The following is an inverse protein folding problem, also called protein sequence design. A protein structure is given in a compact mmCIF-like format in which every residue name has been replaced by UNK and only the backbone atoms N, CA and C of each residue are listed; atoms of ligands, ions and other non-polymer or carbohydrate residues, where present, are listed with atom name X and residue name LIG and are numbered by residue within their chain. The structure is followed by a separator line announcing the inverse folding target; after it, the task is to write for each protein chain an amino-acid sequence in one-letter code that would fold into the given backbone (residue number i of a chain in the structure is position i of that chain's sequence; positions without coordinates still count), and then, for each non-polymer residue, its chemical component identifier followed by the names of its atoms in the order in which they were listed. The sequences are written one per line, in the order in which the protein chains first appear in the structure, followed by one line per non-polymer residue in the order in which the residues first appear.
data_IF_069445554078
#
_entry.id   IF_069445554078
#
_cell.length_a   1.000
_cell.length_b   1.000
_cell.length_c   1.000
_cell.angle_alpha   90.00
_cell.angle_beta   90.00
_cell.angle_gamma   90.00
#
_symmetry.space_group_name_H-M   'P 1'
#
loop_
_entity.id
_entity.type
_entity.pdbx_description
1 polymer ?
#
# COMPACT_ATOMS: atom_id res chain seq x y z
N UNK A 1 11.46 -44.24 0.13
CA UNK A 1 10.11 -43.69 0.93
C UNK A 1 10.00 -42.29 1.48
N UNK A 2 9.24 -41.25 1.02
CA UNK A 2 9.37 -39.86 1.03
C UNK A 2 8.42 -40.10 2.56
N UNK A 3 9.36 -39.11 3.32
CA UNK A 3 8.30 -39.37 4.57
C UNK A 3 7.47 -38.35 4.58
N UNK A 4 5.76 -38.96 4.84
CA UNK A 4 4.64 -37.78 4.65
C UNK A 4 4.50 -37.28 6.22
N UNK A 5 4.70 -36.04 6.39
CA UNK A 5 4.30 -35.20 7.49
C UNK A 5 3.45 -35.13 7.70
N UNK A 6 2.86 -35.14 9.19
CA UNK A 6 1.49 -35.78 9.74
C UNK A 6 1.08 -34.17 9.20
N UNK A 7 -0.58 -34.49 8.71
CA UNK A 7 -1.35 -33.73 7.82
C UNK A 7 -1.31 -31.98 9.30
N UNK A 8 -1.45 -32.30 9.72
CA UNK A 8 -1.32 -31.05 11.11
C UNK A 8 -0.07 -30.04 10.65
N UNK A 9 1.13 -31.02 10.57
CA UNK A 9 2.41 -29.90 10.66
C UNK A 9 2.22 -29.40 9.05
N UNK A 10 2.03 -30.20 8.51
CA UNK A 10 1.36 -29.27 6.97
C UNK A 10 0.58 -28.25 7.36
N UNK A 11 -0.33 -28.24 7.68
CA UNK A 11 -1.49 -26.87 8.07
C UNK A 11 -0.92 -26.13 9.08
N UNK A 12 0.12 -26.43 9.64
CA UNK A 12 0.81 -25.38 10.12
C UNK A 12 1.63 -24.50 9.20
N UNK A 13 2.21 -25.03 9.01
CA UNK A 13 3.47 -24.95 8.03
C UNK A 13 2.87 -23.69 6.98
N UNK A 14 1.51 -24.30 6.19
CA UNK A 14 0.92 -23.19 5.45
C UNK A 14 0.38 -22.25 6.25
N UNK A 15 -0.41 -22.03 7.47
CA UNK A 15 -0.43 -21.19 8.02
C UNK A 15 0.81 -19.97 8.35
N UNK A 16 1.72 -20.14 8.55
CA UNK A 16 2.67 -19.59 8.83
C UNK A 16 3.18 -18.69 7.54
N UNK A 17 3.37 -19.50 6.19
CA UNK A 17 3.87 -19.33 5.19
C UNK A 17 2.54 -18.06 4.82
N UNK A 18 1.27 -18.38 5.10
CA UNK A 18 0.44 -17.35 4.71
C UNK A 18 0.45 -16.20 5.59
N UNK A 19 0.55 -16.29 6.89
CA UNK A 19 1.15 -15.39 7.83
C UNK A 19 2.15 -14.21 7.07
N UNK A 20 3.08 -14.97 6.99
CA UNK A 20 4.17 -14.19 6.28
C UNK A 20 3.81 -13.43 4.96
N UNK A 21 3.34 -14.35 4.24
CA UNK A 21 2.92 -13.39 2.97
C UNK A 21 2.22 -11.84 3.47
N UNK A 22 0.86 -12.25 4.41
CA UNK A 22 -0.03 -11.00 4.54
C UNK A 22 0.56 -9.92 5.25
N UNK A 23 2.31 -10.13 6.11
CA UNK A 23 2.86 -9.37 6.87
C UNK A 23 3.30 -8.55 5.93
N UNK A 24 3.64 -9.12 4.71
CA UNK A 24 4.66 -8.58 3.82
C UNK A 24 4.39 -8.31 2.75
N UNK A 25 2.57 -8.23 2.77
CA UNK A 25 1.52 -7.25 1.67
C UNK A 25 1.60 -5.91 2.62
N UNK A 26 0.69 -6.04 3.72
CA UNK A 26 0.83 -4.97 4.97
C UNK A 26 2.02 -4.46 5.38
N UNK A 27 3.15 -4.83 5.33
CA UNK A 27 4.51 -3.73 4.86
C UNK A 27 3.95 -3.10 4.18
N UNK A 28 4.34 -3.68 3.00
CA UNK A 28 4.48 -3.07 1.47
C UNK A 28 3.51 -2.06 1.26
N UNK A 29 2.48 -2.46 1.53
CA UNK A 29 1.52 -1.09 1.65
C UNK A 29 1.32 0.09 3.11
N UNK A 30 2.06 -0.29 3.74
CA UNK A 30 2.28 0.55 5.13
C UNK A 30 2.43 2.01 4.90
N UNK A 31 1.27 2.97 5.11
CA UNK A 31 1.67 4.25 5.08
C UNK A 31 2.38 4.96 6.10
N UNK A 32 3.40 5.85 5.42
CA UNK A 32 4.44 6.57 6.45
C UNK A 32 4.80 8.07 5.80
N UNK A 33 5.03 8.51 6.55
CA UNK A 33 5.02 10.23 6.34
C UNK A 33 5.83 10.35 4.85
N UNK A 34 6.79 9.80 4.91
CA UNK A 34 7.71 9.84 4.34
C UNK A 34 7.67 9.21 2.88
N UNK A 35 6.92 8.58 2.79
CA UNK A 35 5.63 7.54 1.74
C UNK A 35 4.92 9.04 0.87
N UNK A 36 3.65 9.46 2.22
CA UNK A 36 3.11 10.48 1.97
C UNK A 36 4.03 11.71 1.15
N UNK A 37 4.88 12.03 1.79
CA UNK A 37 5.96 13.29 0.88
C UNK A 37 6.16 12.77 0.00
N UNK A 38 7.13 11.38 -0.23
CA UNK A 38 7.52 10.99 -1.76
C UNK A 38 6.18 11.02 -2.65
N UNK A 39 4.90 10.84 -2.28
CA UNK A 39 3.78 10.96 -3.34
C UNK A 39 3.35 12.17 -3.35
N UNK A 40 3.41 13.38 -2.55
CA UNK A 40 2.73 14.15 -2.64
C UNK A 40 3.98 15.19 -3.77
N UNK A 41 5.42 14.91 -3.64
CA UNK A 41 6.08 15.45 -4.51
C UNK A 41 6.37 15.06 -5.91
N UNK A 42 5.56 13.83 -6.04
CA UNK A 42 5.58 13.20 -7.55
C UNK A 42 4.23 13.70 -8.01
N UNK A 43 3.48 13.97 -7.41
CA UNK A 43 1.72 14.59 -7.72
C UNK A 43 2.09 16.27 -8.20
N UNK A 44 3.43 16.80 -7.09
CA UNK A 44 3.59 17.99 -7.84
C UNK A 44 3.83 18.28 -9.26
N UNK A 45 4.88 16.96 -9.31
CA UNK A 45 5.89 16.83 -10.55
C UNK A 45 5.11 17.17 -12.19
N UNK A 46 3.62 16.33 -11.44
CA UNK A 46 2.55 16.18 -12.86
C UNK A 46 1.98 17.61 -12.89
N UNK A 47 1.93 18.49 -11.47
CA UNK A 47 1.14 19.32 -11.91
C UNK A 47 1.95 20.69 -12.73
N UNK A 48 3.86 20.60 -12.41
CA UNK A 48 4.74 21.03 -12.87
C UNK A 48 4.83 20.86 -14.53
N UNK A 49 4.04 19.53 -14.72
CA UNK A 49 4.30 19.04 -16.26
C UNK A 49 3.11 19.80 -16.75
N UNK A 50 1.78 19.67 -16.12
CA UNK A 50 1.00 20.10 -16.76
C UNK A 50 0.96 22.01 -17.36
N UNK A 51 1.66 22.50 -16.43
CA UNK A 51 2.00 23.85 -16.82
C UNK A 51 3.18 24.09 -17.91
N UNK A 52 4.40 23.49 -17.69
CA UNK A 52 5.27 23.48 -18.22
C UNK A 52 5.09 21.93 -19.38
N UNK A 53 5.16 21.74 -20.73
CA UNK A 53 5.65 20.98 -21.55
C UNK A 53 6.90 20.55 -21.45
N UNK A 54 8.17 21.13 -20.97
CA UNK A 54 9.24 20.60 -21.39
C UNK A 54 9.31 19.83 -20.18
N UNK A 55 8.94 19.62 -18.78
CA UNK A 55 9.19 19.03 -17.75
C UNK A 55 9.04 17.68 -17.72
N UNK A 56 9.71 16.75 -17.14
CA UNK A 56 9.71 15.31 -17.69
C UNK A 56 9.71 14.70 -16.25
N UNK A 57 8.16 14.50 -15.68
CA UNK A 57 8.04 14.10 -14.00
C UNK A 57 8.91 12.92 -13.97
N UNK A 58 8.87 12.03 -14.84
CA UNK A 58 9.43 10.49 -14.98
C UNK A 58 10.74 10.50 -14.87
N UNK A 59 11.43 11.24 -15.36
CA UNK A 59 12.83 11.31 -15.43
C UNK A 59 13.49 11.99 -13.99
N UNK A 60 12.69 12.96 -13.34
CA UNK A 60 13.18 13.21 -11.91
C UNK A 60 12.77 12.65 -11.19
N UNK A 61 14.32 12.11 -10.15
CA UNK A 61 13.74 11.10 -9.20
C UNK A 61 13.27 11.67 -8.23
N UNK A 62 13.04 11.43 -7.28
CA UNK A 62 12.59 11.50 -5.27
C UNK A 62 13.79 11.29 -5.23
N UNK A 63 13.82 12.07 -4.40
CA UNK A 63 15.20 12.36 -3.47
C UNK A 63 15.23 11.69 -2.12
N UNK A 64 16.40 11.63 -1.13
CA UNK A 64 16.52 11.65 -0.02
C UNK A 64 15.82 12.10 1.02
N UNK A 65 15.34 13.65 0.35
CA UNK A 65 14.37 14.75 0.97
C UNK A 65 13.04 15.29 0.05
N UNK A 66 12.33 14.63 0.19
CA UNK A 66 11.16 14.75 -0.43
C UNK A 66 10.42 16.01 -0.20
N UNK A 67 10.43 16.70 0.88
CA UNK A 67 9.84 17.69 1.73
C UNK A 67 11.13 18.99 1.05
N UNK A 68 11.80 18.92 0.87
CA UNK A 68 13.06 20.10 0.49
C UNK A 68 12.86 20.41 -1.09
N UNK A 69 12.94 19.03 -1.96
CA UNK A 69 12.67 19.09 -3.11
C UNK A 69 11.20 19.90 -3.78
N UNK A 70 10.18 19.34 -2.94
CA UNK A 70 8.92 19.96 -2.87
C UNK A 70 9.16 21.34 -3.45
N UNK A 71 9.54 22.03 -1.41
CA UNK A 71 9.56 23.09 -1.49
C UNK A 71 10.51 24.21 -2.62
N UNK A 72 11.53 23.38 -2.98
CA UNK A 72 12.62 23.97 -4.35
C UNK A 72 10.84 24.09 -5.58
N UNK A 73 10.64 22.97 -5.94
CA UNK A 73 9.84 23.30 -7.41
C UNK A 73 8.73 23.85 -7.16
N UNK A 74 7.91 23.78 -5.51
CA UNK A 74 6.85 25.05 -5.90
C UNK A 74 7.41 26.64 -5.65
N UNK A 75 8.58 26.62 -5.50
CA UNK A 75 9.30 27.78 -5.49
C UNK A 75 9.28 28.63 -6.66
N UNK A 76 10.09 27.73 -7.34
CA UNK A 76 10.67 27.85 -8.87
C UNK A 76 9.59 28.09 -9.79
N UNK A 77 8.34 27.07 -10.15
CA UNK A 77 7.36 27.04 -10.65
C UNK A 77 6.01 27.94 -10.05
N UNK A 78 6.06 28.76 -8.97
CA UNK A 78 5.51 29.93 -8.30
C UNK A 78 6.16 30.74 -9.04
N UNK A 79 7.16 30.96 -8.71
CA UNK A 79 8.17 32.53 -9.42
C UNK A 79 7.81 32.53 -10.84
N UNK A 80 8.34 31.73 -11.72
CA UNK A 80 7.82 31.50 -13.33
C UNK A 80 6.40 31.51 -14.01
N UNK A 81 5.37 31.02 -13.26
CA UNK A 81 4.20 30.72 -14.06
C UNK A 81 2.99 31.19 -13.14
N UNK A 82 3.49 31.77 -11.52
CA UNK A 82 2.27 32.33 -10.69
C UNK A 82 0.99 31.97 -10.10
N UNK A 83 -0.06 32.48 -10.55
CA UNK A 83 -1.40 31.90 -10.41
C UNK A 83 -1.85 30.94 -11.39
N UNK A 84 -1.41 30.65 -12.34
CA UNK A 84 -1.00 29.41 -12.80
C UNK A 84 -0.92 28.16 -12.46
N UNK A 85 -0.13 28.17 -11.67
CA UNK A 85 0.68 27.18 -10.68
C UNK A 85 -0.44 26.93 -9.28
N UNK A 86 -1.55 26.38 -9.38
CA UNK A 86 -2.24 26.06 -8.24
C UNK A 86 -2.04 24.98 -7.93
N UNK A 87 -0.86 24.60 -6.63
CA UNK A 87 -0.11 23.55 -6.05
C UNK A 87 -1.51 23.24 -4.61
N UNK A 88 -2.78 23.69 -4.75
CA UNK A 88 -3.39 23.94 -3.34
C UNK A 88 -3.69 22.64 -3.46
N UNK A 89 -4.11 22.09 -4.58
CA UNK A 89 -5.30 20.86 -4.29
C UNK A 89 -3.78 19.83 -3.53
N UNK A 90 -2.69 19.78 -4.22
CA UNK A 90 -1.69 18.83 -3.84
C UNK A 90 -1.61 18.68 -2.57
N UNK A 91 -1.22 19.89 -1.94
CA UNK A 91 -1.47 20.46 -0.40
C UNK A 91 -2.52 19.70 0.35
N UNK A 92 -3.30 20.23 -0.03
CA UNK A 92 -4.98 19.90 0.87
C UNK A 92 -4.77 17.92 0.68
N UNK A 93 -4.23 17.08 -0.49
CA UNK A 93 -4.34 15.83 0.01
C UNK A 93 -3.35 15.22 0.34
N UNK A 94 -2.43 15.90 0.32
CA UNK A 94 -1.22 15.69 1.72
C UNK A 94 -1.84 15.82 3.10
N UNK A 95 -2.19 16.75 3.57
CA UNK A 95 -2.75 16.86 4.30
C UNK A 95 -3.90 16.11 5.02
N UNK A 96 -4.48 15.85 3.90
CA UNK A 96 -5.68 14.71 4.42
C UNK A 96 -5.14 13.49 4.84
N UNK A 97 -4.21 13.04 3.55
CA UNK A 97 -3.36 12.00 3.73
C UNK A 97 -2.53 11.59 5.12
N UNK A 98 -2.18 12.80 5.51
CA UNK A 98 -1.68 12.97 7.09
C UNK A 98 -2.56 12.44 8.17
N UNK A 99 -3.53 13.38 8.19
CA UNK A 99 -4.73 13.15 9.37
C UNK A 99 -5.31 11.77 9.36
N UNK A 100 -5.54 11.21 8.21
CA UNK A 100 -6.17 10.23 7.74
C UNK A 100 -5.13 8.80 8.00
N UNK A 101 -3.71 8.97 8.52
CA UNK A 101 -2.90 7.94 8.78
C UNK A 101 -2.97 7.01 9.33
N UNK A 102 -3.91 7.48 11.24
CA UNK A 102 -3.91 6.34 11.81
C UNK A 102 -4.93 5.37 11.47
N UNK A 103 -5.93 5.82 10.41
CA UNK A 103 -7.07 5.47 10.13
C UNK A 103 -7.18 4.70 8.97
N UNK A 104 -6.10 4.84 8.14
CA UNK A 104 -5.86 3.90 7.33
C UNK A 104 -5.05 2.66 7.35
N UNK A 105 -3.65 2.71 8.52
CA UNK A 105 -3.23 1.76 9.38
C UNK A 105 -3.85 1.00 9.79
N UNK A 106 -5.36 1.45 10.57
CA UNK A 106 -6.38 -0.21 10.91
C UNK A 106 -6.94 -0.38 10.04
N UNK A 107 -7.52 0.30 8.57
CA UNK A 107 -7.65 -0.46 7.52
C UNK A 107 -7.30 -1.35 6.80
N UNK A 108 -5.79 -1.22 6.93
CA UNK A 108 -5.03 -2.20 6.35
C UNK A 108 -5.28 -3.62 7.41
N UNK A 109 -4.46 -3.41 8.58
CA UNK A 109 -4.85 -4.20 9.88
C UNK A 109 -6.14 -5.01 9.67
N UNK A 110 -7.15 -4.24 9.36
CA UNK A 110 -8.18 -4.92 9.74
C UNK A 110 -9.08 -5.68 8.71
N UNK A 111 -8.43 -5.33 7.07
CA UNK A 111 -8.69 -6.10 5.80
C UNK A 111 -7.53 -7.06 5.90
N UNK A 112 -6.62 -7.61 6.58
CA UNK A 112 -5.72 -8.52 6.16
C UNK A 112 -5.97 -9.20 7.30
N UNK A 113 -6.55 -9.16 8.54
CA UNK A 113 -7.08 -10.12 9.38
C UNK A 113 -8.70 -10.09 9.06
N UNK A 114 -9.30 -9.82 8.19
CA UNK A 114 -10.59 -10.43 7.63
C UNK A 114 -10.20 -11.06 6.49
N UNK A 115 -9.61 -10.51 5.56
CA UNK A 115 -9.23 -11.32 4.90
C UNK A 115 -8.53 -13.15 4.83
N UNK A 116 -7.61 -13.08 6.18
CA UNK A 116 -6.75 -13.88 5.98
C UNK A 116 -8.59 -14.94 6.86
N UNK A 117 -9.19 -14.89 8.04
CA UNK A 117 -10.55 -15.41 8.40
C UNK A 117 -11.38 -15.78 7.35
N UNK A 118 -11.61 -15.18 6.16
CA UNK A 118 -12.39 -15.82 4.62
C UNK A 118 -11.36 -16.59 4.43
N UNK A 119 -10.23 -16.94 4.18
CA UNK A 119 -9.73 -17.75 3.27
C UNK A 119 -9.49 -19.40 4.33
N UNK A 120 -9.71 -18.91 5.45
CA UNK A 120 -9.29 -20.39 6.52
C UNK A 120 -10.55 -20.47 6.77
N UNK A 121 -11.96 -19.78 6.75
CA UNK A 121 -12.94 -19.82 7.00
C UNK A 121 -13.67 -20.96 5.35
N UNK A 122 -12.93 -20.74 4.64
CA UNK A 122 -13.38 -21.17 2.99
C UNK A 122 -13.11 -22.63 3.39
N UNK A 123 -11.43 -22.83 3.47
CA UNK A 123 -10.97 -24.06 3.36
C UNK A 123 -11.63 -24.61 4.61
N UNK A 124 -11.64 -24.44 5.87
CA UNK A 124 -12.43 -25.74 6.59
C UNK A 124 -13.59 -25.78 6.36
N UNK A 125 -14.57 -25.03 5.41
CA UNK A 125 -15.90 -25.26 5.36
C UNK A 125 -15.76 -26.55 3.85
N UNK A 126 -14.82 -25.88 2.69
CA UNK A 126 -14.05 -27.10 1.65
C UNK A 126 -13.91 -28.90 2.41
N UNK A 127 -13.09 -28.50 3.18
CA UNK A 127 -12.60 -29.44 4.24
C UNK A 127 -13.47 -30.55 5.00
N UNK A 128 -14.84 -29.56 5.54
CA UNK A 128 -16.09 -30.27 6.36
C UNK A 128 -17.10 -31.25 5.07
N UNK A 129 -16.85 -30.43 3.91
CA UNK A 129 -17.74 -30.96 2.81
C UNK A 129 -17.33 -32.17 2.06
N UNK A 130 -16.00 -31.79 1.79
CA UNK A 130 -15.31 -33.19 1.51
C UNK A 130 -15.18 -34.22 2.60
N UNK A 131 -15.12 -34.06 3.52
CA UNK A 131 -14.78 -34.88 4.59
C UNK A 131 -16.26 -35.97 4.54
N UNK A 132 -17.90 -35.21 4.65
CA UNK A 132 -18.93 -35.68 4.48
C UNK A 132 -18.70 -36.77 3.59
N UNK A 133 -18.52 -36.82 2.47
CA UNK A 133 -18.69 -37.61 1.30
C UNK A 133 -17.93 -38.95 1.26
N UNK A 134 -17.34 -38.87 2.13
CA UNK A 134 -15.88 -40.11 2.52
C UNK A 134 -16.29 -40.97 3.63
N UNK A 135 -17.38 -40.82 4.12
CA UNK A 135 -18.18 -42.09 5.29
C UNK A 135 -19.11 -42.23 4.66
N UNK A 136 -19.16 -43.75 4.16
CA UNK A 136 -19.87 -44.72 3.83
C UNK A 136 -21.01 -45.10 4.91
N UNK A 137 -22.57 -44.41 4.83
CA UNK A 137 -23.73 -44.94 5.49
C UNK A 137 -23.49 -45.95 5.01
#
# INVERSE_FOLDING_TARGET
MTPRLPRDRLFGLLALAWLAVAAGAAAADWPTPARIAAERLQLAFLWANAVDKDFRPYDTPVGGDPDAQYRELVADYQARFGDRFDITPVARLHDAALAGLARERVGIVAFAVLSTAAVWWLLRTVRNLLGRETRPG
#
